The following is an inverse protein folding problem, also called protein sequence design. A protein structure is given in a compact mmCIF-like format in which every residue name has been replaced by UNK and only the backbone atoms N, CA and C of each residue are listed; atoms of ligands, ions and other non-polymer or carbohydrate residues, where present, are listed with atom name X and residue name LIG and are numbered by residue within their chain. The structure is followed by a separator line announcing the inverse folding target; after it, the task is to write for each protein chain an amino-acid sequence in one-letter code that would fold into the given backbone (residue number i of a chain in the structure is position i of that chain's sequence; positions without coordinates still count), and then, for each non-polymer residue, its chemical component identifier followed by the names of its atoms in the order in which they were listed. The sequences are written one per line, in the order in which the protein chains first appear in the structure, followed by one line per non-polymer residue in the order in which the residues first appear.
data_IF_424224365151
#
_entry.id   IF_424224365151
#
_cell.length_a   1.000
_cell.length_b   1.000
_cell.length_c   1.000
_cell.angle_alpha   90.00
_cell.angle_beta   90.00
_cell.angle_gamma   90.00
#
_symmetry.space_group_name_H-M   'P 1'
#
loop_
_entity.id
_entity.type
_entity.pdbx_description
1 polymer ?
#
# COMPACT_ATOMS: atom_id res chain seq x y z
N UNK A 1 -23.74 76.09 -48.85
CA UNK A 1 -23.12 74.40 -48.68
C UNK A 1 -22.15 74.18 -47.73
N UNK A 2 -22.66 73.56 -46.25
CA UNK A 2 -21.78 73.32 -45.41
C UNK A 2 -21.22 71.25 -46.15
N UNK A 3 -19.80 71.07 -45.85
CA UNK A 3 -19.50 70.31 -45.52
C UNK A 3 -17.97 70.25 -45.22
N UNK A 4 -17.75 70.54 -43.69
CA UNK A 4 -16.98 69.79 -43.00
C UNK A 4 -15.71 69.21 -43.08
N UNK A 5 -14.90 69.32 -41.75
CA UNK A 5 -13.46 69.06 -41.51
C UNK A 5 -13.15 67.42 -41.76
N UNK A 6 -12.00 67.83 -42.55
CA UNK A 6 -10.90 66.45 -42.07
C UNK A 6 -9.81 67.16 -42.89
N UNK A 7 -8.97 67.75 -41.50
CA UNK A 7 -6.82 67.52 -41.75
C UNK A 7 -6.79 66.34 -41.62
N UNK A 8 -5.96 66.39 -42.88
CA UNK A 8 -5.11 65.19 -42.42
C UNK A 8 -3.75 66.12 -42.09
N UNK A 9 -3.62 66.07 -40.38
CA UNK A 9 -2.48 66.10 -40.03
C UNK A 9 -1.65 64.43 -40.26
N UNK A 10 -1.02 64.93 -41.32
CA UNK A 10 0.00 63.50 -41.51
C UNK A 10 1.12 64.45 -40.16
N UNK A 11 1.48 63.70 -39.34
CA UNK A 11 2.24 64.19 -38.46
C UNK A 11 2.78 62.60 -38.29
N UNK A 12 4.40 62.53 -37.97
CA UNK A 12 5.09 61.64 -38.06
C UNK A 12 6.05 61.23 -39.71
N UNK A 13 7.10 61.43 -39.94
CA UNK A 13 7.85 60.90 -40.59
C UNK A 13 8.49 59.95 -40.02
N UNK A 14 7.65 58.73 -40.28
CA UNK A 14 7.66 57.11 -40.49
C UNK A 14 9.26 56.55 -40.86
N UNK A 15 10.15 57.12 -40.41
CA UNK A 15 11.62 56.46 -40.53
C UNK A 15 11.74 55.29 -39.65
N UNK A 16 11.56 54.15 -39.82
CA UNK A 16 11.80 53.20 -38.79
C UNK A 16 13.26 53.17 -38.87
N UNK A 17 13.65 52.54 -37.78
CA UNK A 17 14.99 52.34 -37.28
C UNK A 17 15.66 52.17 -38.01
N UNK A 18 14.99 51.24 -39.40
CA UNK A 18 16.38 50.65 -40.14
C UNK A 18 16.53 51.67 -41.87
N UNK A 19 17.94 52.35 -41.66
CA UNK A 19 17.98 53.43 -42.46
C UNK A 19 18.73 52.61 -43.88
N UNK A 20 19.16 51.61 -44.07
CA UNK A 20 19.81 50.88 -45.04
C UNK A 20 19.54 49.32 -45.15
N UNK A 21 19.26 49.10 -46.54
CA UNK A 21 18.98 47.08 -46.28
C UNK A 21 20.11 46.39 -46.27
N UNK A 22 21.22 46.83 -45.74
CA UNK A 22 22.28 45.65 -44.86
C UNK A 22 21.90 45.94 -43.38
N UNK A 23 21.13 47.24 -42.74
CA UNK A 23 21.26 46.93 -41.34
C UNK A 23 19.48 46.02 -41.40
N UNK A 24 18.51 46.15 -42.62
CA UNK A 24 17.63 45.52 -42.16
C UNK A 24 18.16 43.71 -42.34
N UNK A 25 18.81 43.47 -42.80
CA UNK A 25 19.79 41.89 -42.94
C UNK A 25 19.46 41.54 -41.98
N UNK A 26 20.74 42.35 -41.52
CA UNK A 26 21.11 41.79 -40.01
C UNK A 26 19.95 42.31 -38.81
N UNK A 27 19.31 43.21 -39.17
CA UNK A 27 17.81 42.89 -38.07
C UNK A 27 17.56 41.58 -37.73
N UNK A 28 16.85 41.44 -39.46
CA UNK A 28 15.89 39.75 -39.68
C UNK A 28 16.88 38.78 -39.13
N UNK A 29 18.20 38.80 -39.25
CA UNK A 29 18.95 37.53 -38.66
C UNK A 29 19.02 37.36 -37.67
N UNK A 30 19.38 39.05 -36.71
CA UNK A 30 19.52 38.99 -35.15
C UNK A 30 18.04 38.43 -34.68
N UNK A 31 16.84 38.65 -35.26
CA UNK A 31 15.24 38.23 -34.91
C UNK A 31 14.87 37.40 -34.76
N UNK A 32 15.56 36.15 -35.63
CA UNK A 32 15.73 34.72 -35.84
C UNK A 32 16.57 33.82 -35.05
N UNK A 33 17.92 34.75 -34.79
CA UNK A 33 19.33 33.56 -34.42
C UNK A 33 19.20 34.22 -33.27
N UNK A 34 18.56 35.05 -32.74
CA UNK A 34 18.66 35.16 -30.78
C UNK A 34 17.71 34.89 -30.21
N UNK A 35 16.48 34.54 -30.52
CA UNK A 35 15.09 33.83 -30.04
C UNK A 35 15.52 32.46 -30.08
N UNK A 36 16.23 31.85 -31.04
CA UNK A 36 16.50 30.31 -30.58
C UNK A 36 17.73 29.94 -30.26
N UNK A 37 18.49 30.77 -29.88
CA UNK A 37 19.68 30.69 -29.03
C UNK A 37 18.97 31.10 -27.35
N UNK A 38 18.04 31.84 -27.47
CA UNK A 38 17.49 31.77 -26.09
C UNK A 38 16.53 30.91 -25.51
N UNK A 39 16.01 30.07 -27.02
CA UNK A 39 14.82 28.99 -26.30
C UNK A 39 15.31 27.57 -26.43
N UNK A 40 17.01 27.80 -26.94
CA UNK A 40 17.56 26.71 -26.50
C UNK A 40 18.56 26.90 -25.43
N UNK A 41 19.09 27.70 -24.70
CA UNK A 41 19.33 28.36 -23.54
C UNK A 41 18.57 27.82 -22.53
N UNK A 42 17.38 28.46 -22.39
CA UNK A 42 16.19 27.90 -21.97
C UNK A 42 15.96 27.15 -21.48
N UNK A 43 15.79 25.89 -22.64
CA UNK A 43 15.73 24.50 -22.53
C UNK A 43 16.83 23.58 -21.83
N UNK A 44 17.93 24.16 -21.88
CA UNK A 44 18.82 23.77 -21.34
C UNK A 44 18.98 23.62 -19.90
N UNK A 45 18.80 24.52 -19.73
CA UNK A 45 18.68 25.50 -18.40
C UNK A 45 17.38 24.80 -17.36
N UNK A 46 15.99 24.77 -18.18
CA UNK A 46 15.13 24.06 -17.07
C UNK A 46 15.44 22.20 -17.61
N UNK A 47 16.33 21.78 -18.50
CA UNK A 47 16.49 20.37 -17.81
C UNK A 47 17.85 20.02 -17.61
N UNK A 48 18.97 20.87 -17.43
CA UNK A 48 19.56 20.80 -16.04
C UNK A 48 19.53 21.01 -14.88
N UNK A 49 18.28 22.13 -14.62
CA UNK A 49 17.78 21.84 -13.39
C UNK A 49 17.14 20.81 -12.71
N UNK A 50 16.50 20.02 -13.96
CA UNK A 50 15.40 19.18 -13.42
C UNK A 50 16.35 17.37 -14.02
N UNK A 51 17.31 17.60 -13.33
CA UNK A 51 18.51 16.44 -13.34
C UNK A 51 17.76 15.34 -12.79
N UNK A 52 16.89 14.33 -13.14
CA UNK A 52 16.60 13.15 -12.04
C UNK A 52 18.07 12.53 -12.38
N UNK A 53 18.66 11.84 -11.35
CA UNK A 53 19.68 11.14 -10.97
C UNK A 53 19.94 10.04 -11.82
N UNK A 54 20.49 9.69 -13.16
CA UNK A 54 20.74 8.97 -14.13
C UNK A 54 20.02 8.57 -15.15
N UNK A 55 20.33 9.25 -16.06
CA UNK A 55 20.70 8.57 -17.67
C UNK A 55 20.74 9.63 -18.85
N UNK A 56 21.74 9.46 -19.34
CA UNK A 56 22.19 9.97 -20.58
C UNK A 56 21.49 9.28 -22.15
N UNK A 57 20.38 9.30 -22.26
CA UNK A 57 19.88 8.60 -23.20
C UNK A 57 19.21 9.88 -24.03
N UNK A 58 19.72 10.20 -25.51
CA UNK A 58 18.84 10.80 -25.89
C UNK A 58 17.20 10.30 -26.53
N UNK A 59 16.50 9.55 -25.96
CA UNK A 59 15.62 8.80 -26.26
C UNK A 59 14.14 9.95 -25.87
N UNK A 60 13.92 11.23 -25.07
CA UNK A 60 13.60 12.00 -24.79
C UNK A 60 12.70 12.56 -25.90
N UNK A 61 12.77 11.84 -27.48
CA UNK A 61 11.88 12.30 -28.35
C UNK A 61 10.64 11.33 -29.16
N UNK A 62 10.34 10.41 -27.91
CA UNK A 62 9.14 9.53 -28.42
C UNK A 62 8.13 10.15 -28.69
N UNK A 63 7.30 10.76 -29.47
CA UNK A 63 6.30 11.07 -29.73
C UNK A 63 5.18 9.90 -28.86
N UNK A 64 4.55 9.65 -27.61
CA UNK A 64 4.03 8.47 -27.57
C UNK A 64 3.58 8.51 -25.86
N UNK A 65 4.39 9.17 -25.08
CA UNK A 65 4.50 9.20 -23.66
C UNK A 65 5.06 8.05 -22.85
N UNK A 66 5.22 6.99 -23.52
CA UNK A 66 5.62 5.41 -23.01
C UNK A 66 6.73 5.00 -23.70
N UNK A 67 8.24 5.74 -22.03
CA UNK A 67 9.70 5.76 -22.79
C UNK A 67 9.76 3.75 -22.35
N UNK A 68 10.26 3.02 -23.03
CA UNK A 68 11.01 1.97 -22.33
C UNK A 68 10.96 1.74 -20.98
N UNK A 69 11.55 2.76 -20.19
CA UNK A 69 11.79 2.75 -19.04
C UNK A 69 10.58 2.64 -18.00
N UNK A 70 9.31 3.55 -18.68
CA UNK A 70 8.06 3.26 -18.01
C UNK A 70 7.28 1.97 -18.20
N UNK A 71 7.43 1.60 -19.45
CA UNK A 71 6.83 0.19 -19.23
C UNK A 71 7.60 -0.68 -18.04
N UNK A 72 8.94 -0.92 -18.29
CA UNK A 72 9.55 -1.64 -17.61
C UNK A 72 9.49 -1.23 -16.24
N UNK A 73 9.32 -0.17 -15.89
CA UNK A 73 8.68 0.06 -14.38
C UNK A 73 7.27 0.03 -13.84
N UNK A 74 6.75 -0.16 -14.74
CA UNK A 74 5.52 -0.57 -14.45
C UNK A 74 5.14 -1.85 -14.47
N UNK A 75 5.77 -2.73 -15.32
CA UNK A 75 5.65 -4.24 -15.37
C UNK A 75 6.92 -4.77 -13.97
N UNK A 76 7.93 -4.20 -13.33
CA UNK A 76 8.29 -4.03 -12.47
C UNK A 76 7.56 -4.18 -11.08
N UNK A 77 6.97 -2.78 -11.29
CA UNK A 77 5.75 -2.78 -10.03
C UNK A 77 4.16 -3.40 -10.23
N UNK A 78 4.17 -3.84 -10.95
CA UNK A 78 3.37 -5.02 -11.28
C UNK A 78 4.05 -6.87 -10.60
N UNK A 79 5.14 -7.02 -10.65
CA UNK A 79 5.91 -8.40 -10.44
C UNK A 79 6.36 -8.27 -9.23
N UNK A 80 6.12 -7.28 -8.44
CA UNK A 80 6.65 -7.32 -7.29
C UNK A 80 5.37 -8.45 -6.26
N UNK A 81 6.71 -9.12 -5.31
CA UNK A 81 6.10 -10.23 -4.08
C UNK A 81 5.01 -9.74 -3.58
N UNK A 82 3.91 -10.45 -3.52
CA UNK A 82 3.11 -10.17 -2.98
C UNK A 82 2.49 -10.60 -1.51
N UNK A 83 3.62 -11.29 -1.20
CA UNK A 83 3.23 -12.45 0.08
C UNK A 83 4.85 -13.21 0.21
N UNK A 84 5.49 -12.36 1.54
CA UNK A 84 6.23 -13.76 1.27
C UNK A 84 5.54 -15.11 2.53
N UNK A 85 5.44 -16.38 2.08
CA UNK A 85 5.37 -17.30 3.12
C UNK A 85 6.32 -18.24 3.54
N UNK A 86 6.33 -17.96 5.02
CA UNK A 86 7.45 -18.34 6.03
C UNK A 86 7.00 -20.03 6.09
N UNK A 87 7.66 -21.38 5.83
CA UNK A 87 7.21 -22.58 6.04
C UNK A 87 7.72 -22.87 7.80
N UNK A 88 7.03 -22.57 8.38
CA UNK A 88 7.21 -22.84 10.05
C UNK A 88 7.74 -24.39 10.12
N UNK A 89 8.62 -24.81 10.99
CA UNK A 89 8.93 -26.01 11.59
C UNK A 89 7.91 -26.54 12.39
N UNK A 90 6.79 -27.75 11.30
CA UNK A 90 5.60 -28.27 11.95
C UNK A 90 6.01 -29.38 13.39
N UNK A 91 7.26 -29.51 13.28
CA UNK A 91 7.69 -30.20 14.43
C UNK A 91 7.75 -29.25 15.78
N UNK A 92 8.10 -28.09 15.63
CA UNK A 92 8.71 -27.29 16.83
C UNK A 92 7.69 -27.28 18.25
N UNK A 93 7.59 -26.88 19.14
CA UNK A 93 7.55 -26.80 20.64
C UNK A 93 6.72 -25.86 20.04
N UNK A 94 5.04 -26.65 20.87
CA UNK A 94 4.27 -25.61 20.86
C UNK A 94 3.85 -24.63 21.93
N UNK A 95 3.76 -23.26 21.86
CA UNK A 95 3.84 -22.14 22.85
C UNK A 95 2.93 -22.73 24.05
N UNK A 96 2.66 -22.65 24.79
CA UNK A 96 2.02 -22.59 26.68
C UNK A 96 0.96 -20.87 25.91
N UNK A 97 0.06 -21.40 26.32
CA UNK A 97 -1.05 -20.45 26.43
C UNK A 97 -0.91 -18.85 27.00
N UNK A 98 -0.07 -19.08 28.24
CA UNK A 98 -0.19 -17.62 28.52
C UNK A 98 1.34 -16.78 27.79
N UNK A 99 2.19 -17.77 26.88
CA UNK A 99 3.21 -16.84 25.88
C UNK A 99 2.54 -16.45 24.68
N UNK A 100 1.48 -17.27 24.16
CA UNK A 100 0.60 -16.86 22.89
C UNK A 100 -0.75 -15.22 23.63
N UNK A 101 -0.74 -15.49 24.76
CA UNK A 101 -1.04 -14.35 25.17
C UNK A 101 -0.56 -13.18 24.68
N UNK A 102 0.63 -13.24 26.17
CA UNK A 102 1.28 -12.13 25.41
C UNK A 102 1.69 -11.13 24.24
N UNK A 103 2.05 -12.41 23.78
CA UNK A 103 2.66 -11.66 22.58
C UNK A 103 1.32 -11.50 21.55
N UNK A 104 0.04 -12.16 21.37
CA UNK A 104 -0.97 -11.50 20.17
C UNK A 104 -2.31 -11.10 20.93
N UNK A 105 -2.88 -11.74 21.75
CA UNK A 105 -3.66 -11.25 22.85
C UNK A 105 -4.25 -10.38 23.79
N UNK A 106 -2.73 -9.67 24.23
CA UNK A 106 -3.26 -8.77 25.21
C UNK A 106 -2.94 -7.73 24.93
N UNK A 107 -2.49 -7.26 23.76
CA UNK A 107 -2.67 -6.00 22.21
C UNK A 107 -4.48 -5.51 23.20
N UNK A 108 -5.53 -5.95 22.62
CA UNK A 108 -6.31 -5.77 22.88
C UNK A 108 -7.65 -6.46 24.71
N UNK A 109 -6.96 -7.69 25.08
CA UNK A 109 -7.58 -7.98 26.06
C UNK A 109 -7.07 -7.26 27.34
N UNK A 110 -5.88 -7.21 27.40
CA UNK A 110 -5.41 -6.66 28.38
C UNK A 110 -5.93 -5.40 29.06
N UNK A 111 -6.35 -4.10 28.20
CA UNK A 111 -7.41 -3.01 28.78
C UNK A 111 -8.68 -3.13 28.02
N UNK A 112 -8.78 -4.29 27.19
CA UNK A 112 -9.99 -4.28 27.00
C UNK A 112 -11.07 -3.03 25.48
N UNK A 113 -9.80 -3.77 24.56
CA UNK A 113 -9.91 -2.20 23.52
C UNK A 113 -10.56 -2.57 22.92
N UNK A 114 -11.79 -2.41 22.02
CA UNK A 114 -12.98 -2.54 20.99
C UNK A 114 -13.85 -3.07 22.01
N UNK A 115 -13.66 -2.68 22.82
CA UNK A 115 -14.92 -4.03 23.63
C UNK A 115 -14.51 -5.61 23.91
N UNK A 116 -13.31 -5.67 23.56
CA UNK A 116 -12.46 -6.93 24.24
C UNK A 116 -13.09 -7.15 25.52
N UNK A 117 -13.24 -8.58 25.90
CA UNK A 117 -13.58 -8.83 27.59
C UNK A 117 -12.07 -9.21 27.98
N UNK A 118 -11.87 -8.24 29.11
CA UNK A 118 -10.78 -8.16 29.83
C UNK A 118 -10.01 -9.24 30.48
N UNK A 119 -8.92 -9.77 30.56
CA UNK A 119 -8.29 -10.46 31.18
C UNK A 119 -8.98 -10.31 32.49
N UNK A 120 -9.11 -11.82 33.07
CA UNK A 120 -9.19 -11.70 34.52
C UNK A 120 -10.65 -10.93 35.10
N UNK A 121 -11.34 -10.57 33.82
CA UNK A 121 -12.63 -10.01 34.61
C UNK A 121 -13.55 -10.88 34.53
N UNK A 122 -13.99 -11.62 35.78
CA UNK A 122 -15.19 -12.79 35.80
C UNK A 122 -16.39 -12.47 35.32
N UNK A 123 -16.91 -11.59 35.26
CA UNK A 123 -18.10 -10.40 34.82
C UNK A 123 -18.28 -10.50 33.54
N UNK A 124 -16.80 -9.92 32.59
CA UNK A 124 -17.06 -10.06 31.67
C UNK A 124 -17.10 -11.60 30.77
N UNK A 125 -16.47 -12.25 31.40
CA UNK A 125 -16.23 -13.94 30.78
C UNK A 125 -17.18 -15.03 31.40
N UNK A 126 -18.16 -14.61 32.39
CA UNK A 126 -19.32 -15.60 32.96
C UNK A 126 -19.99 -15.96 31.92
N UNK A 127 -20.59 -15.40 31.08
CA UNK A 127 -21.70 -15.23 29.70
C UNK A 127 -20.68 -16.36 28.64
N UNK A 128 -19.83 -15.74 28.91
CA UNK A 128 -18.71 -16.30 27.48
C UNK A 128 -18.05 -17.84 27.93
N UNK A 129 -17.92 -18.27 28.74
CA UNK A 129 -17.71 -19.42 29.77
C UNK A 129 -18.86 -20.40 29.42
N UNK A 130 -20.05 -20.08 29.74
CA UNK A 130 -20.93 -20.68 29.71
C UNK A 130 -21.60 -21.03 28.15
N UNK A 131 -21.20 -20.65 27.45
CA UNK A 131 -21.13 -20.78 25.70
C UNK A 131 -19.93 -22.11 25.23
N UNK A 132 -19.33 -22.99 26.20
CA UNK A 132 -18.65 -23.58 26.39
C UNK A 132 -17.17 -23.40 25.88
N UNK A 133 -16.37 -24.40 26.00
CA UNK A 133 -14.91 -23.96 25.12
C UNK A 133 -14.65 -24.10 23.83
N UNK A 134 -15.17 -25.21 23.08
CA UNK A 134 -15.08 -25.19 21.32
C UNK A 134 -15.78 -23.56 20.91
N UNK A 135 -16.37 -23.63 21.62
CA UNK A 135 -17.53 -21.99 21.22
C UNK A 135 -16.28 -20.77 21.08
N UNK A 136 -15.67 -20.69 22.18
CA UNK A 136 -14.87 -19.41 22.59
C UNK A 136 -13.47 -19.48 21.50
N UNK A 137 -12.80 -20.73 21.40
CA UNK A 137 -11.83 -21.29 20.88
C UNK A 137 -12.13 -21.18 19.07
N UNK A 138 -13.72 -21.53 18.27
CA UNK A 138 -13.87 -20.89 17.30
C UNK A 138 -14.38 -19.60 16.97
N UNK A 139 -14.80 -19.15 18.08
CA UNK A 139 -14.76 -17.26 18.39
C UNK A 139 -13.80 -17.07 17.93
N UNK A 140 -12.70 -16.89 18.34
CA UNK A 140 -10.71 -16.77 18.57
C UNK A 140 -10.46 -17.31 17.13
N UNK A 141 -10.21 -18.37 16.39
CA UNK A 141 -10.14 -19.07 15.56
C UNK A 141 -10.30 -18.14 14.21
N UNK A 142 -11.71 -17.82 13.89
CA UNK A 142 -12.95 -17.65 12.73
C UNK A 142 -12.72 -15.75 13.22
N UNK A 143 -12.38 -15.17 14.02
CA UNK A 143 -12.77 -13.75 14.54
C UNK A 143 -13.93 -13.56 14.66
N UNK A 144 -14.06 -12.82 15.67
CA UNK A 144 -15.87 -12.14 16.07
C UNK A 144 -16.03 -10.65 16.41
N UNK A 145 -16.46 -9.82 15.40
CA UNK A 145 -16.75 -8.32 15.79
C UNK A 145 -15.43 -7.34 15.30
N UNK A 146 -14.89 -7.21 16.42
CA UNK A 146 -13.43 -6.19 16.26
C UNK A 146 -12.48 -7.34 16.57
N UNK A 147 -12.73 -8.22 16.59
CA UNK A 147 -11.27 -9.07 16.95
C UNK A 147 -11.06 -9.98 15.21
N UNK A 148 -9.92 -10.01 15.21
CA UNK A 148 -9.44 -10.71 13.17
C UNK A 148 -9.61 -12.03 14.03
N UNK A 149 -9.42 -12.58 12.87
CA UNK A 149 -8.97 -14.46 12.63
C UNK A 149 -7.81 -14.65 13.50
N UNK A 150 -7.58 -15.16 13.76
CA UNK A 150 -6.14 -15.97 14.59
C UNK A 150 -5.87 -16.97 14.35
N UNK A 151 -6.73 -18.16 13.22
CA UNK A 151 -6.59 -19.16 12.71
C UNK A 151 -5.38 -18.54 11.75
N UNK A 152 -4.49 -19.80 11.24
CA UNK A 152 -3.31 -19.31 10.11
C UNK A 152 -2.53 -18.65 10.08
N UNK A 153 -2.65 -17.95 11.66
CA UNK A 153 -1.72 -16.43 12.22
C UNK A 153 -0.23 -17.44 12.19
N UNK A 154 0.15 -16.43 13.34
CA UNK A 154 1.77 -16.65 14.13
C UNK A 154 1.43 -18.27 14.75
N UNK A 155 0.16 -18.38 15.12
CA UNK A 155 0.22 -19.37 16.63
C UNK A 155 -0.83 -21.11 15.28
N UNK A 156 0.08 -22.33 15.87
CA UNK A 156 -1.29 -23.17 15.40
C UNK A 156 -2.31 -22.89 16.17
N UNK A 157 -3.96 -23.19 15.62
CA UNK A 157 -4.83 -23.41 16.17
C UNK A 157 -4.94 -24.15 17.97
N UNK A 158 -4.19 -24.92 17.86
CA UNK A 158 -3.75 -25.39 19.56
C UNK A 158 -3.31 -24.89 20.48
N UNK A 159 -1.99 -23.87 20.06
CA UNK A 159 -1.67 -22.81 21.01
C UNK A 159 -2.39 -21.49 20.95
N UNK A 160 -3.55 -21.47 19.95
CA UNK A 160 -4.42 -20.40 20.15
C UNK A 160 -5.51 -20.71 20.91
N UNK A 161 -5.85 -22.36 21.06
CA UNK A 161 -6.94 -23.33 21.98
C UNK A 161 -6.18 -22.39 23.55
N UNK A 162 -5.04 -23.08 23.44
CA UNK A 162 -4.11 -22.96 24.88
C UNK A 162 -4.17 -22.02 25.39
N UNK A 163 -4.37 -20.46 24.63
CA UNK A 163 -4.54 -19.11 24.87
C UNK A 163 -6.13 -18.60 25.36
N UNK A 164 -6.86 -19.12 24.70
CA UNK A 164 -7.91 -19.27 25.26
C UNK A 164 -8.47 -19.59 26.50
N UNK A 165 -7.85 -21.08 26.43
CA UNK A 165 -8.32 -21.82 27.63
C UNK A 165 -7.37 -21.09 29.45
N UNK A 166 -6.07 -20.02 29.21
CA UNK A 166 -5.15 -19.25 29.86
C UNK A 166 -6.46 -18.36 30.28
N UNK A 167 -7.16 -17.54 29.26
CA UNK A 167 -7.85 -16.04 29.56
C UNK A 167 -9.37 -16.34 30.14
N UNK A 168 -9.60 -17.95 29.61
CA UNK A 168 -11.20 -18.16 30.38
C UNK A 168 -11.05 -18.56 31.42
N UNK A 169 -10.06 -19.48 32.00
CA UNK A 169 -9.75 -19.74 33.56
C UNK A 169 -9.06 -18.41 34.43
N UNK A 170 -8.73 -17.61 33.63
CA UNK A 170 -8.36 -15.55 34.82
C UNK A 170 -9.54 -15.39 34.80
N UNK A 171 -10.89 -15.66 34.03
CA UNK A 171 -11.83 -15.15 34.38
C UNK A 171 -12.60 -16.15 34.75
N UNK A 172 -12.58 -17.03 35.47
CA UNK A 172 -13.30 -17.89 36.24
C UNK A 172 -13.47 -19.17 36.11
N UNK A 173 -12.89 -19.94 34.73
CA UNK A 173 -13.47 -20.81 33.88
C UNK A 173 -12.28 -22.13 34.08
N UNK A 174 -12.34 -23.61 33.94
CA UNK A 174 -11.67 -24.58 34.16
C UNK A 174 -11.65 -25.50 33.75
N UNK A 175 -10.82 -24.75 32.03
CA UNK A 175 -10.73 -25.59 31.05
C UNK A 175 -9.47 -25.99 31.22
N UNK A 176 -8.94 -26.95 30.17
CA UNK A 176 -7.84 -27.93 30.60
C UNK A 176 -7.08 -27.43 29.66
N UNK A 177 -5.66 -26.67 29.20
CA UNK A 177 -4.80 -26.71 28.16
C UNK A 177 -5.18 -27.88 26.94
N UNK A 178 -5.45 -27.49 25.74
CA UNK A 178 -4.99 -28.66 24.85
C UNK A 178 -3.66 -28.90 24.69
N UNK A 179 -3.21 -30.55 24.90
CA UNK A 179 -2.38 -31.10 24.33
C UNK A 179 -1.99 -31.18 23.33
N UNK A 180 -0.75 -31.23 22.89
CA UNK A 180 -0.44 -31.37 21.22
C UNK A 180 -1.51 -32.31 20.87
N UNK A 181 -1.96 -32.23 19.52
CA UNK A 181 -2.46 -33.30 18.83
C UNK A 181 -1.41 -33.97 18.19
N UNK A 182 -1.46 -35.63 19.11
CA UNK A 182 -0.74 -36.87 18.67
C UNK A 182 -1.17 -36.81 17.19
N UNK A 183 -0.30 -36.73 16.37
CA UNK A 183 -0.25 -36.87 14.37
C UNK A 183 -1.37 -38.14 14.04
N UNK A 184 -1.74 -38.42 15.26
CA UNK A 184 -2.72 -39.97 15.17
C UNK A 184 -4.63 -39.88 15.29
N UNK A 185 -4.85 -38.49 15.28
CA UNK A 185 -6.46 -38.24 14.66
C UNK A 185 -7.06 -38.14 13.21
N UNK A 186 -5.75 -37.75 12.69
CA UNK A 186 -5.85 -38.21 10.77
C UNK A 186 -6.16 -39.14 10.17
N UNK A 187 -6.32 -40.39 11.08
CA UNK A 187 -6.75 -41.63 10.37
C UNK A 187 -8.28 -41.79 11.16
N UNK A 188 -9.16 -41.10 10.70
CA UNK A 188 -10.55 -41.13 11.22
C UNK A 188 -11.13 -40.25 10.32
N UNK A 189 -10.90 -39.79 9.56
CA UNK A 189 -12.03 -38.96 8.01
C UNK A 189 -11.37 -39.26 7.10
N UNK A 190 -11.45 -40.02 6.58
CA UNK A 190 -11.47 -40.52 4.92
C UNK A 190 -12.91 -39.79 4.58
N UNK A 191 -12.61 -38.93 2.94
CA UNK A 191 -13.76 -38.92 2.80
C UNK A 191 -15.01 -39.97 1.68
N UNK A 192 -15.71 -40.14 1.60
CA UNK A 192 -16.55 -41.01 1.28
C UNK A 192 -16.33 -40.50 -0.15
N UNK A 193 -15.95 -40.97 -1.18
CA UNK A 193 -15.75 -40.77 -2.33
C UNK A 193 -17.25 -41.20 -3.07
N UNK A 194 -18.20 -40.51 -3.43
CA UNK A 194 -19.56 -40.80 -3.99
C UNK A 194 -19.60 -41.62 -5.31
N UNK A 195 -19.66 -43.17 -5.26
CA UNK A 195 -19.88 -43.71 -6.41
C UNK A 195 -21.71 -43.68 -6.33
N UNK A 196 -22.07 -42.84 -7.29
CA UNK A 196 -23.36 -43.41 -8.32
C UNK A 196 -23.80 -42.84 -9.36
N UNK A 197 -23.35 -43.15 -10.37
CA UNK A 197 -24.08 -44.09 -11.40
C UNK A 197 -25.06 -43.02 -12.38
#
# INVERSE_FOLDING_TARGET
MSNLAQGHADDGAHTGPIKNPKQLLVAVFFSFVVPIFVIIGLVYFVVSAVKPSGSGDASVMALGGTTEQSLAQGVATRLQKVGMVEIRDANRELAGGEQVYKTQCAACHAAGVAGAPKFGDAAAWGARIATGFEALVQSALKGKGAMAPQGGGDFEDTEIARAVAFMANAGGGKFAEPAKPAASAAEGAAPAEAAAK
#
